data_IF_314521115760
#
_entry.id   IF_314521115760
#
_cell.length_a   1.000
_cell.length_b   1.000
_cell.length_c   1.000
_cell.angle_alpha   90.00
_cell.angle_beta   90.00
_cell.angle_gamma   90.00
#
_symmetry.space_group_name_H-M   'P 1'
#
loop_
_entity.id
_entity.type
_entity.pdbx_description
1 polymer ?
#
# COMPACT_ATOMS: atom_id res chain seq x y z
N UNK A 1 22.59 -16.73 24.86
CA UNK A 1 20.97 -16.02 24.10
C UNK A 1 20.95 -14.78 23.78
N UNK A 2 21.60 -15.06 22.26
CA UNK A 2 21.70 -14.04 21.63
C UNK A 2 20.04 -13.31 20.95
N UNK A 3 19.40 -12.69 21.20
CA UNK A 3 18.06 -12.23 20.74
C UNK A 3 18.45 -11.41 19.48
N UNK A 4 17.79 -12.20 18.13
CA UNK A 4 17.99 -11.32 16.88
C UNK A 4 16.90 -10.43 16.93
N UNK A 5 16.85 -9.17 17.41
CA UNK A 5 15.99 -8.26 16.70
C UNK A 5 15.73 -7.87 15.50
N UNK A 6 14.69 -8.44 15.10
CA UNK A 6 14.20 -8.13 13.49
C UNK A 6 13.98 -6.87 13.55
N UNK A 7 14.44 -5.74 12.92
CA UNK A 7 14.17 -4.50 12.81
C UNK A 7 13.55 -4.46 11.97
N UNK A 8 11.85 -4.18 12.08
CA UNK A 8 10.61 -3.89 11.74
C UNK A 8 10.91 -2.22 10.97
N UNK A 9 10.90 -1.86 9.95
CA UNK A 9 11.75 -0.54 9.67
C UNK A 9 10.10 -0.16 9.37
N UNK A 10 9.81 1.10 10.54
CA UNK A 10 8.69 1.80 10.69
C UNK A 10 8.89 3.08 9.57
N UNK A 11 7.53 3.35 8.95
CA UNK A 11 7.74 4.29 7.97
C UNK A 11 6.25 5.17 8.06
N UNK A 12 6.23 6.56 7.60
CA UNK A 12 4.98 7.05 7.35
C UNK A 12 4.74 7.25 6.00
N UNK A 13 3.79 7.15 5.32
CA UNK A 13 3.13 7.18 4.10
C UNK A 13 1.84 8.48 4.02
N UNK A 14 1.80 8.55 2.80
CA UNK A 14 0.46 9.34 2.61
C UNK A 14 -0.64 8.50 1.92
N UNK A 15 -1.53 9.04 2.16
CA UNK A 15 -2.69 8.66 1.89
C UNK A 15 -3.42 9.45 0.66
N UNK A 16 -4.27 8.65 -0.42
CA UNK A 16 -5.13 9.22 -1.27
C UNK A 16 -5.83 8.43 -1.45
N UNK A 17 -7.23 8.81 -1.89
CA UNK A 17 -8.60 8.38 -2.18
C UNK A 17 -8.60 7.82 -3.80
N UNK A 18 -8.84 6.50 -3.98
CA UNK A 18 -8.85 5.91 -5.25
C UNK A 18 -9.60 5.08 -5.92
N UNK A 19 -10.11 5.32 -7.21
CA UNK A 19 -11.36 4.33 -7.81
C UNK A 19 -10.74 3.24 -7.76
N UNK A 20 -11.57 1.93 -7.69
CA UNK A 20 -11.10 0.90 -7.88
C UNK A 20 -10.90 0.16 -9.36
N UNK A 21 -10.97 1.02 -10.19
CA UNK A 21 -10.19 0.49 -11.57
C UNK A 21 -8.86 1.38 -11.50
N UNK A 22 -8.58 2.23 -11.24
CA UNK A 22 -7.35 3.17 -11.20
C UNK A 22 -7.21 4.12 -12.15
N UNK A 23 -8.60 4.72 -12.39
CA UNK A 23 -8.73 5.74 -13.34
C UNK A 23 -8.44 7.02 -12.96
N UNK A 24 -8.95 7.46 -11.32
CA UNK A 24 -8.85 8.27 -10.67
C UNK A 24 -8.65 8.53 -9.06
N UNK A 25 -7.84 9.12 -8.94
CA UNK A 25 -7.34 9.34 -7.49
C UNK A 25 -7.22 10.78 -6.87
N UNK A 26 -7.35 11.19 -5.69
CA UNK A 26 -7.42 12.60 -5.09
C UNK A 26 -6.31 12.13 -3.37
N UNK A 27 -5.75 13.33 -3.20
CA UNK A 27 -4.97 13.10 -1.89
C UNK A 27 -6.45 13.45 -0.76
N UNK A 28 -6.03 12.65 0.23
CA UNK A 28 -6.75 12.58 1.65
C UNK A 28 -6.62 13.68 2.19
N UNK A 29 -7.01 14.72 1.84
CA UNK A 29 -6.82 15.95 3.16
C UNK A 29 -7.66 16.13 4.52
N UNK A 30 -7.28 16.35 5.44
CA UNK A 30 -7.83 16.49 7.08
C UNK A 30 -8.74 17.99 6.83
N UNK A 31 -9.71 17.99 8.14
CA UNK A 31 -9.71 19.51 8.25
C UNK A 31 -9.71 20.29 8.15
N UNK A 32 -7.84 20.43 7.91
CA UNK A 32 -7.25 21.62 7.93
C UNK A 32 -6.31 21.65 6.55
N UNK A 33 -6.87 20.83 5.51
CA UNK A 33 -6.51 21.01 4.30
C UNK A 33 -4.70 20.00 4.46
N UNK A 34 -4.54 19.62 5.50
CA UNK A 34 -3.38 19.03 5.28
C UNK A 34 -3.56 17.63 4.62
N UNK A 35 -2.07 17.07 4.49
CA UNK A 35 -2.33 15.48 3.88
C UNK A 35 -2.35 14.81 4.86
N UNK A 36 -3.07 13.67 4.72
CA UNK A 36 -3.62 12.56 6.01
C UNK A 36 -2.42 11.23 5.39
N UNK A 37 -1.61 11.30 6.75
CA UNK A 37 -0.64 9.98 6.80
C UNK A 37 -0.73 8.71 7.64
N UNK A 38 -0.45 7.86 7.45
CA UNK A 38 -0.36 6.74 8.78
C UNK A 38 0.62 6.39 8.75
N UNK A 39 1.21 5.66 9.57
CA UNK A 39 2.44 4.88 10.22
C UNK A 39 1.96 3.95 9.86
N UNK A 40 3.49 2.48 9.64
CA UNK A 40 3.11 1.38 9.20
C UNK A 40 4.52 1.08 8.62
N UNK A 41 4.26 -0.10 7.73
CA UNK A 41 5.44 -0.80 6.68
C UNK A 41 5.44 -1.41 5.41
N UNK A 42 6.22 -0.94 4.95
CA UNK A 42 6.30 -1.40 3.21
C UNK A 42 6.74 -2.95 3.09
N UNK A 43 6.10 -3.33 2.22
CA UNK A 43 5.64 -5.26 1.83
C UNK A 43 5.77 -5.15 0.70
N UNK A 44 5.77 -6.60 0.31
CA UNK A 44 5.72 -7.15 -0.91
C UNK A 44 4.91 -8.48 -0.68
N UNK A 45 3.55 -8.35 -1.33
CA UNK A 45 3.28 -9.98 -1.65
C UNK A 45 3.26 -10.56 -3.30
N UNK A 46 4.21 -11.85 -3.29
CA UNK A 46 4.26 -12.36 -4.23
C UNK A 46 3.42 -13.32 -4.52
N UNK A 47 3.08 -13.01 -6.22
CA UNK A 47 1.86 -14.14 -6.55
C UNK A 47 2.83 -15.03 -7.25
N UNK A 48 1.96 -16.44 -7.24
CA UNK A 48 2.68 -18.06 -7.81
C UNK A 48 3.36 -17.76 -9.54
N UNK A 49 2.82 -16.44 -10.25
CA UNK A 49 3.15 -16.14 -11.64
C UNK A 49 4.56 -15.75 -11.77
N UNK A 50 5.36 -15.44 -10.27
CA UNK A 50 6.38 -14.41 -10.48
C UNK A 50 5.58 -12.88 -10.69
N UNK A 51 5.11 -12.63 -10.39
CA UNK A 51 4.37 -11.11 -10.21
C UNK A 51 4.49 -11.28 -8.58
N UNK A 52 4.63 -9.31 -8.38
CA UNK A 52 4.26 -9.43 -6.54
C UNK A 52 3.46 -7.83 -7.01
N UNK A 53 2.59 -7.31 -5.82
CA UNK A 53 2.12 -6.22 -5.88
C UNK A 53 3.20 -5.65 -3.88
N UNK A 54 3.30 -4.24 -4.27
CA UNK A 54 3.68 -3.66 -2.95
C UNK A 54 2.41 -3.29 -2.24
N UNK A 55 2.61 -3.70 -0.80
CA UNK A 55 1.53 -3.38 0.19
C UNK A 55 2.07 -2.13 1.16
N UNK A 56 1.28 -1.56 2.24
CA UNK A 56 1.67 -1.05 3.51
C UNK A 56 0.87 -1.76 4.44
N UNK A 57 1.77 -2.11 5.30
CA UNK A 57 1.00 -2.91 6.40
C UNK A 57 0.83 -2.14 7.88
N UNK A 58 -0.26 -2.28 8.45
CA UNK A 58 -0.29 -1.61 9.53
C UNK A 58 -1.69 -2.55 10.14
N UNK A 59 -2.05 -1.95 11.83
CA UNK A 59 -2.45 -2.98 12.16
C UNK A 59 -4.21 -2.76 12.21
N UNK A 60 -4.98 -3.14 12.69
CA UNK A 60 -6.53 -2.51 12.47
C UNK A 60 -6.54 -1.80 13.08
N UNK A 61 -6.55 -1.58 14.52
CA UNK A 61 -6.53 -0.10 15.27
C UNK A 61 -6.09 0.73 15.00
N UNK A 62 -4.76 0.72 14.42
CA UNK A 62 -4.56 1.51 14.08
C UNK A 62 -5.04 2.45 12.69
N UNK A 63 -5.47 1.74 11.80
CA UNK A 63 -6.11 1.74 10.48
C UNK A 63 -7.35 2.37 11.04
N UNK A 64 -8.60 1.97 11.86
CA UNK A 64 -9.56 2.35 12.30
C UNK A 64 -9.46 3.39 12.98
N UNK A 65 -8.69 3.76 14.08
CA UNK A 65 -8.43 5.08 14.34
C UNK A 65 -8.37 6.17 13.43
N UNK A 66 -7.80 6.28 12.02
CA UNK A 66 -7.51 7.03 11.38
C UNK A 66 -8.96 7.34 10.99
N UNK A 67 -9.96 6.71 10.63
CA UNK A 67 -11.42 7.00 10.23
C UNK A 67 -11.06 7.54 8.85
N UNK A 68 -10.53 7.06 7.58
CA UNK A 68 -10.38 7.77 6.53
C UNK A 68 -11.42 7.63 5.54
N UNK A 69 -12.20 8.90 5.29
CA UNK A 69 -13.35 9.11 4.85
C UNK A 69 -13.04 9.85 3.04
N UNK A 70 -12.97 8.39 2.24
CA UNK A 70 -13.10 8.51 1.38
C UNK A 70 -14.92 8.96 0.36
N UNK A 71 -14.75 9.81 -0.75
CA UNK A 71 -15.51 10.01 -1.56
C UNK A 71 -16.56 8.29 -1.79
N UNK A 72 -17.61 8.96 -1.78
CA UNK A 72 -18.74 7.12 -2.91
C UNK A 72 -17.63 6.53 -3.63
N UNK A 73 -17.45 5.58 -3.82
CA UNK A 73 -16.69 4.79 -4.95
C UNK A 73 -15.59 4.79 -4.40
N UNK A 74 -14.60 5.34 -3.73
CA UNK A 74 -13.03 5.15 -3.48
C UNK A 74 -12.96 4.79 -2.52
N UNK A 75 -11.81 3.95 -2.49
CA UNK A 75 -11.13 3.53 -1.04
C UNK A 75 -9.39 3.26 -1.14
N UNK A 76 -9.43 3.73 0.25
CA UNK A 76 -8.21 4.83 0.81
C UNK A 76 -6.69 3.81 0.40
N UNK A 77 -6.02 4.67 -0.14
CA UNK A 77 -4.66 3.75 -0.64
C UNK A 77 -3.25 4.22 0.07
N UNK A 78 -2.05 3.53 0.22
CA UNK A 78 -1.00 4.45 0.25
C UNK A 78 -0.39 4.68 -0.61
N UNK A 79 0.62 5.75 -0.27
CA UNK A 79 1.37 6.66 -1.35
C UNK A 79 2.43 7.49 -0.64
N UNK A 80 3.76 6.81 -1.04
CA UNK A 80 5.19 7.12 -0.81
C UNK A 80 5.12 8.72 -0.97
N UNK A 81 4.21 8.80 -2.29
CA UNK A 81 4.57 10.29 -3.38
C UNK A 81 3.62 10.16 -4.42
N UNK A 82 3.61 11.77 -4.70
CA UNK A 82 2.28 12.25 -5.95
C UNK A 82 2.71 10.95 -7.31
N UNK A 83 3.60 10.25 -7.67
CA UNK A 83 3.95 9.82 -8.55
C UNK A 83 4.04 7.96 -8.49
N UNK A 84 4.16 8.10 -6.86
CA UNK A 84 3.44 5.87 -6.67
C UNK A 84 2.55 5.35 -7.46
N UNK A 85 3.13 4.39 -8.18
CA UNK A 85 2.46 3.31 -8.50
C UNK A 85 1.03 3.12 -7.43
N UNK A 86 0.39 2.41 -8.27
CA UNK A 86 -0.85 2.19 -6.94
C UNK A 86 -0.84 0.47 -6.14
N UNK A 87 -0.41 0.92 -4.91
CA UNK A 87 -0.05 0.03 -3.80
C UNK A 87 -1.50 0.24 -2.66
N UNK A 88 -1.27 -0.77 -2.29
CA UNK A 88 -2.68 -1.27 -1.34
C UNK A 88 -2.15 -1.02 0.22
N UNK A 89 -3.33 -1.36 1.20
CA UNK A 89 -3.02 -1.37 2.50
C UNK A 89 -3.11 -3.06 3.09
N UNK A 90 -2.06 -3.45 3.65
CA UNK A 90 -2.68 -4.44 4.12
C UNK A 90 -2.61 -4.83 5.81
N UNK A 91 -4.20 -5.26 6.27
CA UNK A 91 -4.72 -5.01 7.62
C UNK A 91 -4.04 -6.06 8.15
N UNK A 92 -3.21 -6.06 9.63
CA UNK A 92 -2.74 -6.83 10.80
C UNK A 92 -4.52 -6.77 11.50
N UNK A 93 -4.69 -8.04 11.72
CA UNK A 93 -5.27 -8.13 12.64
C UNK A 93 -4.97 -8.60 13.99
N UNK A 94 -5.88 -8.51 14.92
CA UNK A 94 -4.91 -8.67 16.46
C UNK A 94 -5.13 -10.46 16.14
N UNK A 95 -5.78 -11.02 16.14
CA UNK A 95 -5.61 -12.83 15.87
C UNK A 95 -4.33 -13.30 14.81
N UNK A 96 -3.51 -12.42 14.64
CA UNK A 96 -2.77 -12.39 13.38
C UNK A 96 -2.65 -12.67 12.18
N UNK A 97 -4.24 -12.88 11.63
CA UNK A 97 -4.50 -12.96 10.20
C UNK A 97 -4.10 -11.33 9.46
N UNK A 98 -3.69 -11.50 8.30
CA UNK A 98 -3.58 -10.21 7.51
C UNK A 98 -4.96 -9.95 6.62
N UNK A 99 -5.36 -9.03 6.10
CA UNK A 99 -6.31 -9.12 4.78
C UNK A 99 -6.14 -7.68 4.17
N UNK A 100 -6.43 -7.77 3.24
CA UNK A 100 -5.61 -6.81 2.06
C UNK A 100 -7.22 -5.88 1.43
N UNK A 101 -6.78 -5.01 2.12
CA UNK A 101 -8.31 -3.71 1.28
C UNK A 101 -8.06 -3.83 -0.23
N UNK A 102 -9.35 -4.18 -0.65
CA UNK A 102 -9.78 -4.50 -2.04
C UNK A 102 -9.56 -2.87 -2.87
N UNK A 103 -8.91 -2.78 -3.31
CA UNK A 103 -8.36 -1.69 -4.25
C UNK A 103 -7.43 -1.83 -4.92
N UNK A 104 -7.48 -0.84 -6.54
CA UNK A 104 -6.73 -1.50 -7.69
C UNK A 104 -5.32 -1.17 -7.56
N UNK A 105 -4.45 -2.43 -7.80
CA UNK A 105 -2.99 -2.24 -7.47
C UNK A 105 -2.33 -2.76 -8.79
N UNK A 106 -0.76 -2.31 -8.56
CA UNK A 106 0.29 -1.99 -9.82
C UNK A 106 0.73 -3.98 -9.25
N UNK A 107 0.57 -4.33 -10.72
CA UNK A 107 1.75 -5.98 -10.59
C UNK A 107 2.82 -5.20 -11.09
N UNK A 108 3.79 -5.92 -10.38
CA UNK A 108 5.38 -5.68 -10.60
C UNK A 108 6.22 -7.52 -11.05
N UNK A 109 6.93 -7.59 -12.10
CA UNK A 109 7.42 -8.66 -12.67
C UNK A 109 8.68 -8.78 -11.36
N UNK A 110 8.45 -9.86 -10.74
CA UNK A 110 10.18 -10.47 -10.10
C UNK A 110 11.22 -10.59 -10.82
N UNK A 111 11.46 -10.41 -12.30
CA UNK A 111 11.97 -10.42 -13.26
C UNK A 111 12.48 -9.31 -14.06
N UNK A 112 13.28 -8.57 -13.98
CA UNK A 112 14.23 -7.59 -14.45
C UNK A 112 14.75 -8.65 -15.78
N UNK A 113 14.04 -8.95 -16.72
CA UNK A 113 14.68 -9.81 -18.29
C UNK A 113 13.78 -8.69 -19.14
N UNK A 114 14.27 -8.49 -19.98
CA UNK A 114 13.57 -7.81 -21.23
C UNK A 114 13.68 -8.72 -22.01
N UNK A 115 12.45 -9.30 -22.58
CA UNK A 115 12.74 -10.13 -23.66
C UNK A 115 13.44 -9.83 -24.67
N UNK A 116 14.09 -10.06 -25.27
CA UNK A 116 15.05 -9.77 -26.15
C UNK A 116 14.35 -9.34 -27.51
N UNK A 117 14.08 -8.45 -27.62
CA UNK A 117 13.47 -7.05 -28.93
C UNK A 117 14.96 -5.97 -29.07
N UNK A 118 15.16 -5.89 -27.95
CA UNK A 118 16.54 -4.88 -28.45
C UNK A 118 17.74 -5.18 -28.50
N UNK A 119 17.26 -6.40 -29.68
CA UNK A 119 18.99 -5.95 -30.47
C UNK A 119 18.56 -5.93 -31.84
N UNK A 120 18.73 -4.51 -32.10
CA UNK A 120 18.83 -3.83 -33.78
C UNK A 120 20.88 -4.10 -33.67
#
# INVERSE_FOLDING_TARGET
>A
MLCIYSSLSYSMTYVYCGLSDGSDWDWLLDQNGNYETIEGTWGRVHQRNGQYFNVFRVTESHFDSKAFSCPAGYTPQPADRGTSRWEVFEIQKPNGTQVLVDSYKTYYNTGGVIPSAYRL
#
